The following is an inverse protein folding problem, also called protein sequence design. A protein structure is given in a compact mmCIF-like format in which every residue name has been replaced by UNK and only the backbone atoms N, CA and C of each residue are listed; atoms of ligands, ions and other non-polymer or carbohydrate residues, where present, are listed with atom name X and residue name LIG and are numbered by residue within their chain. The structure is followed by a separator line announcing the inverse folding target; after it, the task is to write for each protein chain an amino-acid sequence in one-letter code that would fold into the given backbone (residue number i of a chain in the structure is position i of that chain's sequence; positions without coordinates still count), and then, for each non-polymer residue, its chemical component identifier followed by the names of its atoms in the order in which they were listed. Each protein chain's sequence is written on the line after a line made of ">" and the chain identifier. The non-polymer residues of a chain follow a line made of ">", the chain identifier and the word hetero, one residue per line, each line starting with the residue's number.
data_IF_469579066712
#
_entry.id   IF_469579066712
#
_cell.length_a   1.000
_cell.length_b   1.000
_cell.length_c   1.000
_cell.angle_alpha   90.00
_cell.angle_beta   90.00
_cell.angle_gamma   90.00
#
_symmetry.space_group_name_H-M   'P 1'
#
loop_
_entity.id
_entity.type
_entity.pdbx_description
1 polymer ?
#
# COMPACT_ATOMS: atom_id res chain seq x y z
N UNK A 1 14.55 20.61 -7.40
CA UNK A 1 13.61 19.19 -7.43
C UNK A 1 12.71 19.95 -8.97
N UNK A 2 12.01 19.00 -9.40
CA UNK A 2 11.81 19.05 -11.03
C UNK A 2 10.10 20.04 -11.24
N UNK A 3 9.97 20.16 -10.31
CA UNK A 3 8.61 21.10 -10.44
C UNK A 3 7.51 20.78 -10.99
N UNK A 4 5.86 21.27 -10.42
CA UNK A 4 5.00 20.34 -10.41
C UNK A 4 3.61 21.18 -10.79
N UNK A 5 2.39 20.97 -11.29
CA UNK A 5 1.30 21.91 -11.63
C UNK A 5 0.71 21.04 -10.23
N UNK A 6 -0.01 21.58 -9.44
CA UNK A 6 -1.11 21.18 -8.50
C UNK A 6 -2.56 21.62 -8.45
N UNK A 7 -3.33 20.76 -8.16
CA UNK A 7 -4.55 21.29 -7.77
C UNK A 7 -5.06 20.30 -6.44
N UNK A 8 -6.41 20.53 -5.62
CA UNK A 8 -6.55 19.72 -4.56
C UNK A 8 -8.05 19.51 -4.29
N UNK A 9 -8.19 17.95 -4.00
CA UNK A 9 -9.73 17.26 -4.12
C UNK A 9 -9.65 17.17 -5.45
N UNK A 10 -10.08 15.48 -5.83
CA UNK A 10 -10.43 15.13 -6.82
C UNK A 10 -11.43 13.44 -6.44
N UNK A 11 -12.27 13.39 -6.97
CA UNK A 11 -13.10 11.98 -6.92
C UNK A 11 -13.24 11.13 -8.45
N UNK A 12 -12.62 9.95 -8.77
CA UNK A 12 -12.94 9.56 -9.55
C UNK A 12 -13.74 7.80 -9.36
N UNK A 13 -14.78 7.68 -10.10
CA UNK A 13 -15.49 6.26 -9.93
C UNK A 13 -15.28 5.29 -11.27
N UNK A 14 -15.16 4.79 -10.65
CA UNK A 14 -14.92 3.51 -11.50
C UNK A 14 -16.33 1.80 -11.61
N UNK A 15 -17.34 1.94 -12.62
CA UNK A 15 -17.91 0.88 -12.66
C UNK A 15 -17.28 -0.80 -12.19
N UNK A 16 -16.70 -1.58 -11.70
CA UNK A 16 -16.16 -2.83 -12.00
C UNK A 16 -17.18 -3.80 -12.41
N UNK A 17 -18.72 -3.96 -12.35
CA UNK A 17 -19.60 -4.79 -12.31
C UNK A 17 -19.50 -4.73 -14.01
N UNK A 18 -19.05 -3.69 -14.74
CA UNK A 18 -19.38 -3.82 -16.57
C UNK A 18 -17.90 -3.44 -17.13
N UNK A 19 -16.58 -3.26 -16.14
CA UNK A 19 -15.30 -2.94 -16.95
C UNK A 19 -14.32 -3.21 -16.03
N UNK A 20 -12.93 -3.50 -16.02
CA UNK A 20 -11.63 -3.11 -15.28
C UNK A 20 -11.27 -1.81 -15.80
N UNK A 21 -10.98 -0.99 -15.19
CA UNK A 21 -10.48 0.70 -15.34
C UNK A 21 -9.37 0.72 -15.87
N UNK A 22 -8.55 -0.82 -16.64
CA UNK A 22 -7.19 -0.29 -16.70
C UNK A 22 -7.44 1.11 -18.03
N UNK A 23 -6.03 1.79 -18.47
CA UNK A 23 -6.43 2.83 -19.11
C UNK A 23 -6.07 2.39 -20.45
N UNK A 24 -6.20 2.74 -21.37
CA UNK A 24 -5.98 2.50 -22.48
C UNK A 24 -5.35 3.06 -23.61
N UNK A 25 -4.83 4.56 -23.22
CA UNK A 25 -4.42 5.30 -23.44
C UNK A 25 -3.13 5.61 -24.00
N UNK A 26 -2.49 4.42 -23.33
CA UNK A 26 -1.20 3.97 -23.44
C UNK A 26 -0.78 2.66 -22.57
N UNK A 27 -0.02 1.90 -23.00
CA UNK A 27 0.26 0.26 -22.38
C UNK A 27 0.40 0.69 -20.68
N UNK A 28 0.09 -0.82 -20.37
CA UNK A 28 0.39 -0.41 -18.99
C UNK A 28 0.99 -2.30 -18.42
N UNK A 29 1.53 -2.29 -17.49
CA UNK A 29 2.52 -3.77 -17.37
C UNK A 29 1.76 -4.16 -15.87
N UNK A 30 0.83 -4.74 -16.11
CA UNK A 30 -0.06 -5.47 -14.81
C UNK A 30 0.27 -6.35 -13.58
N UNK A 31 1.66 -7.15 -14.68
CA UNK A 31 2.25 -8.21 -13.44
C UNK A 31 3.36 -7.84 -12.17
N UNK A 32 3.83 -6.22 -12.69
CA UNK A 32 4.70 -5.81 -11.50
C UNK A 32 3.39 -5.27 -9.89
N UNK A 33 2.21 -5.07 -10.38
CA UNK A 33 1.40 -4.42 -9.68
C UNK A 33 0.59 -5.17 -8.96
N UNK A 34 0.48 -6.73 -9.59
CA UNK A 34 -0.44 -7.85 -9.12
C UNK A 34 0.92 -8.11 -7.99
N UNK A 35 2.02 -8.31 -8.28
CA UNK A 35 2.73 -9.40 -7.43
C UNK A 35 3.09 -8.55 -6.51
N UNK A 36 3.01 -7.01 -6.12
CA UNK A 36 3.34 -6.23 -5.04
C UNK A 36 1.87 -6.16 -4.47
N UNK A 37 0.33 -6.31 -5.03
CA UNK A 37 -0.53 -6.33 -4.18
C UNK A 37 -0.29 -7.64 -3.49
N UNK A 38 0.18 -8.72 -4.22
CA UNK A 38 0.03 -10.04 -3.25
C UNK A 38 1.47 -9.99 -1.90
N UNK A 39 2.51 -9.17 -2.28
CA UNK A 39 3.11 -8.94 -1.14
C UNK A 39 2.68 -8.25 -0.20
N UNK A 40 2.10 -7.05 -0.47
CA UNK A 40 1.21 -6.63 0.80
C UNK A 40 0.27 -7.47 1.22
N UNK A 41 -0.33 -8.30 0.76
CA UNK A 41 -1.35 -9.34 1.56
C UNK A 41 -0.63 -9.75 2.17
N UNK A 42 0.78 -10.57 1.92
CA UNK A 42 1.56 -11.37 2.76
C UNK A 42 2.59 -10.53 4.17
N UNK A 43 2.27 -9.22 4.19
CA UNK A 43 2.55 -8.48 5.21
C UNK A 43 4.22 -7.99 5.08
N UNK A 44 4.65 -8.52 3.72
CA UNK A 44 6.15 -8.78 3.67
C UNK A 44 6.72 -7.33 3.83
N UNK A 45 7.63 -6.73 3.88
CA UNK A 45 8.74 -5.62 3.52
C UNK A 45 10.12 -5.74 2.97
N UNK A 46 10.70 -6.66 2.53
CA UNK A 46 11.47 -7.08 1.98
C UNK A 46 11.38 -7.19 0.44
N UNK A 47 12.02 -5.38 0.07
CA UNK A 47 12.40 -5.50 -1.21
C UNK A 47 12.64 -6.63 -2.30
N UNK A 48 13.28 -7.63 -1.78
CA UNK A 48 13.84 -8.28 -2.58
C UNK A 48 12.99 -9.22 -3.20
N UNK A 49 12.15 -9.64 -2.76
CA UNK A 49 11.04 -10.58 -3.54
C UNK A 49 10.37 -9.69 -4.64
N UNK A 50 10.71 -8.84 -4.26
CA UNK A 50 10.10 -8.34 -5.38
C UNK A 50 10.79 -7.89 -6.83
N UNK A 51 12.26 -7.67 -6.53
CA UNK A 51 13.82 -7.83 -7.02
C UNK A 51 14.16 -8.94 -8.01
N UNK A 52 13.56 -9.84 -7.22
CA UNK A 52 14.03 -11.60 -7.65
C UNK A 52 12.87 -11.64 -8.64
N UNK A 53 11.73 -11.03 -8.56
CA UNK A 53 10.76 -11.13 -9.83
C UNK A 53 10.75 -10.36 -10.77
N UNK A 54 11.76 -9.76 -10.42
CA UNK A 54 11.71 -8.71 -11.58
C UNK A 54 10.69 -7.44 -11.90
N UNK A 55 10.07 -7.30 -10.52
CA UNK A 55 9.26 -6.16 -10.09
C UNK A 55 10.17 -5.08 -9.05
N UNK A 56 10.49 -4.08 -9.86
CA UNK A 56 11.46 -2.65 -9.57
C UNK A 56 10.60 -1.43 -9.07
N UNK A 57 9.38 -1.52 -8.61
CA UNK A 57 8.43 -0.62 -8.44
C UNK A 57 9.17 -0.02 -7.29
N UNK A 58 9.90 -0.68 -6.54
CA UNK A 58 10.60 -0.07 -4.89
C UNK A 58 11.81 0.00 -4.69
N UNK A 59 12.53 -0.41 -6.08
CA UNK A 59 14.34 -0.46 -5.94
C UNK A 59 14.73 0.92 -5.93
N UNK A 60 14.39 2.02 -6.42
CA UNK A 60 14.88 3.10 -6.06
C UNK A 60 14.64 3.67 -4.41
N UNK A 61 13.63 3.38 -3.98
CA UNK A 61 13.27 3.39 -2.30
C UNK A 61 14.34 2.62 -1.42
N UNK A 62 14.69 1.73 -2.14
CA UNK A 62 15.81 0.61 -0.79
C UNK A 62 17.00 0.81 -1.02
N UNK A 63 17.78 1.75 -1.81
CA UNK A 63 18.95 1.72 -1.87
C UNK A 63 19.26 2.36 -0.63
N UNK A 64 20.94 2.19 -0.39
CA UNK A 64 21.77 2.70 0.61
C UNK A 64 21.29 4.34 0.89
N UNK A 65 21.73 4.82 -0.79
CA UNK A 65 21.97 6.45 -0.87
C UNK A 65 20.56 7.05 -0.19
N UNK A 66 19.36 6.45 -0.73
CA UNK A 66 18.04 6.77 -0.50
C UNK A 66 17.58 6.34 1.20
N UNK A 67 17.72 5.39 1.75
CA UNK A 67 18.04 4.78 3.21
C UNK A 67 18.67 5.84 4.01
N UNK A 68 19.66 6.39 3.39
CA UNK A 68 20.84 7.24 4.53
C UNK A 68 19.85 8.91 4.11
N UNK A 69 19.32 9.33 2.87
CA UNK A 69 19.17 10.56 3.07
C UNK A 69 17.67 10.52 4.01
N UNK A 70 17.06 9.02 4.03
CA UNK A 70 16.05 9.18 5.19
C UNK A 70 16.46 8.97 6.43
N UNK A 71 17.85 9.29 6.97
CA UNK A 71 18.50 8.64 7.88
C UNK A 71 18.24 7.53 8.86
N UNK A 72 17.78 6.51 7.62
CA UNK A 72 18.11 5.03 8.05
C UNK A 72 19.01 4.49 7.89
N UNK A 73 20.10 5.13 8.63
CA UNK A 73 21.61 4.06 8.64
C UNK A 73 21.72 2.75 9.11
N UNK A 74 20.99 2.61 10.05
CA UNK A 74 21.47 0.65 10.50
C UNK A 74 20.04 0.09 9.35
N UNK A 75 19.62 0.72 8.32
CA UNK A 75 18.50 -0.12 7.56
C UNK A 75 19.00 -1.09 6.33
N UNK A 76 18.95 -2.48 6.39
CA UNK A 76 18.92 -3.04 5.46
C UNK A 76 19.00 -2.94 3.95
N UNK A 77 20.08 -3.23 3.02
CA UNK A 77 19.11 -2.40 1.55
C UNK A 77 18.20 -3.29 1.21
N UNK A 78 17.55 -2.81 0.06
CA UNK A 78 15.89 -3.36 0.54
C UNK A 78 15.31 -3.58 1.70
N UNK A 79 15.20 -3.67 2.94
CA UNK A 79 14.77 -3.45 3.91
C UNK A 79 13.44 -1.74 3.96
N UNK A 80 12.59 -1.88 3.40
CA UNK A 80 11.71 -0.96 3.65
C UNK A 80 10.75 -0.20 4.93
N UNK A 81 10.89 -1.44 5.90
CA UNK A 81 10.44 -0.62 7.16
C UNK A 81 8.87 -0.96 7.05
N UNK A 82 8.22 -0.66 8.12
CA UNK A 82 6.92 -1.20 8.37
C UNK A 82 5.80 -0.48 7.32
N UNK A 83 6.07 -0.54 6.24
CA UNK A 83 5.37 -0.31 5.08
C UNK A 83 3.74 -0.90 4.82
N UNK A 84 3.05 -0.37 4.09
CA UNK A 84 1.91 -0.85 3.22
C UNK A 84 1.27 -2.20 4.20
N UNK A 85 2.28 -3.41 3.75
CA UNK A 85 2.60 -4.78 4.09
C UNK A 85 2.10 -5.32 5.63
N UNK A 86 3.14 -4.22 6.02
CA UNK A 86 3.33 -4.98 7.55
C UNK A 86 2.51 -3.92 8.48
N UNK A 87 2.02 -2.65 7.98
CA UNK A 87 0.43 -2.18 8.70
C UNK A 87 -0.71 -2.26 8.26
N UNK A 88 -0.92 -3.25 7.14
CA UNK A 88 -1.95 -4.13 6.95
C UNK A 88 -2.21 -5.35 7.87
N UNK A 89 -1.21 -6.26 8.09
CA UNK A 89 -1.19 -7.08 9.05
C UNK A 89 -0.33 -7.34 10.25
N UNK A 90 0.05 -6.08 10.96
CA UNK A 90 0.62 -6.55 11.98
C UNK A 90 0.98 -4.70 12.19
N UNK A 91 -0.63 -3.98 12.15
CA UNK A 91 -0.39 -2.42 12.65
C UNK A 91 -0.38 -2.94 14.30
N UNK A 92 0.72 -1.83 14.68
CA UNK A 92 0.87 -1.19 15.94
C UNK A 92 2.47 -2.23 16.51
N UNK A 93 2.50 -3.03 15.74
CA UNK A 93 3.38 -3.95 16.55
C UNK A 93 5.11 -3.22 16.57
N UNK A 94 5.87 -3.28 16.99
CA UNK A 94 7.22 -2.71 17.07
C UNK A 94 7.93 -3.20 15.59
N UNK A 95 8.38 -2.80 14.73
CA UNK A 95 9.12 -3.06 14.12
C UNK A 95 10.65 -3.52 14.37
N UNK A 96 11.17 -4.65 13.45
CA UNK A 96 12.94 -4.93 14.09
C UNK A 96 13.42 -4.76 13.14
N UNK A 97 13.35 -6.09 12.28
CA UNK A 97 14.18 -6.06 10.38
C UNK A 97 12.62 -6.83 9.17
N UNK A 98 13.23 -6.37 8.57
CA UNK A 98 12.26 -7.43 7.42
C UNK A 98 12.36 -9.01 7.09
N UNK A 99 12.90 -9.76 8.15
CA UNK A 99 13.39 -10.89 8.45
C UNK A 99 12.64 -11.65 9.19
N UNK A 100 12.14 -10.59 10.19
CA UNK A 100 11.64 -10.98 11.36
C UNK A 100 10.14 -11.67 11.46
N UNK A 101 9.67 -12.68 12.09
CA UNK A 101 8.55 -13.78 12.67
C UNK A 101 7.39 -12.14 13.40
N UNK A 102 6.91 -11.55 12.32
CA UNK A 102 6.04 -10.64 13.41
C UNK A 102 4.46 -11.36 13.37
N UNK A 103 4.08 -12.78 13.53
CA UNK A 103 3.05 -13.63 13.40
C UNK A 103 2.11 -13.31 14.83
N UNK A 104 0.91 -13.01 14.91
CA UNK A 104 0.58 -12.58 16.37
C UNK A 104 0.80 -11.20 17.03
N UNK A 105 1.89 -10.67 15.97
CA UNK A 105 1.67 -8.88 16.51
C UNK A 105 1.05 -7.78 16.23
N UNK A 106 1.01 -7.28 16.69
CA UNK A 106 -0.12 -6.04 16.30
C UNK A 106 -1.65 -6.54 15.71
N UNK A 107 -2.07 -5.40 14.93
CA UNK A 107 -3.53 -5.97 14.79
C UNK A 107 -3.39 -5.77 13.36
N UNK A 108 -4.06 -7.49 12.55
CA UNK A 108 -4.21 -7.88 11.82
C UNK A 108 -5.47 -6.99 10.69
N UNK A 109 -5.23 -5.99 10.86
CA UNK A 109 -6.59 -5.27 9.69
C UNK A 109 -6.80 -5.81 8.99
N UNK A 110 -6.83 -6.63 7.46
CA UNK A 110 -6.78 -6.99 6.42
C UNK A 110 -8.12 -8.52 7.25
N UNK A 111 -7.61 -9.01 7.90
CA UNK A 111 -8.15 -10.39 8.59
C UNK A 111 -9.65 -9.90 9.11
N UNK A 112 -9.75 -8.51 9.86
CA UNK A 112 -10.72 -7.99 10.39
C UNK A 112 -11.33 -7.09 9.78
N UNK A 113 -10.96 -6.77 8.41
CA UNK A 113 -12.03 -5.96 7.32
C UNK A 113 -12.53 -7.12 6.96
N UNK A 114 -12.25 -8.09 6.58
CA UNK A 114 -13.03 -9.18 5.48
C UNK A 114 -14.07 -10.14 6.60
N UNK A 115 -13.59 -10.01 8.09
CA UNK A 115 -14.62 -10.35 8.88
C UNK A 115 -15.80 -9.49 9.02
N UNK A 116 -15.43 -8.41 8.98
CA UNK A 116 -16.51 -7.46 9.14
C UNK A 116 -17.37 -7.28 8.03
N UNK A 117 -16.92 -7.66 6.60
CA UNK A 117 -17.81 -7.52 5.45
C UNK A 117 -18.79 -9.34 5.32
N UNK A 118 -18.08 -10.11 5.99
CA UNK A 118 -18.56 -10.89 5.82
C UNK A 118 -19.92 -11.12 7.41
N UNK A 119 -19.55 -10.78 8.17
CA UNK A 119 -20.52 -10.94 9.53
C UNK A 119 -21.13 -9.41 9.94
N UNK A 120 -20.73 -8.50 9.18
CA UNK A 120 -21.23 -7.25 9.89
C UNK A 120 -21.08 -6.02 8.47
N UNK A 121 -22.14 -6.87 7.34
CA UNK A 121 -21.79 -5.44 6.47
C UNK A 121 -21.65 -4.36 6.35
N UNK A 122 -23.08 -3.89 6.98
CA UNK A 122 -23.46 -3.05 7.54
C UNK A 122 -22.74 -1.73 8.39
N UNK A 123 -21.25 -2.17 8.34
CA UNK A 123 -20.72 -1.81 9.45
C UNK A 123 -20.16 -0.57 8.92
N UNK A 124 -19.93 0.60 9.14
CA UNK A 124 -19.43 1.87 8.70
C UNK A 124 -18.22 2.07 9.12
N UNK A 125 -17.39 0.97 9.37
CA UNK A 125 -15.93 0.99 10.26
C UNK A 125 -14.91 0.14 9.34
N UNK A 126 -15.58 -0.65 8.47
CA UNK A 126 -14.86 -1.18 7.24
C UNK A 126 -13.92 -0.40 7.06
N UNK A 127 -12.44 -0.46 7.43
CA UNK A 127 -11.29 0.63 7.12
C UNK A 127 -10.40 -0.06 7.67
N UNK A 128 -8.92 -0.64 6.39
CA UNK A 128 -7.89 -0.86 6.07
C UNK A 128 -7.31 0.68 6.10
N UNK A 129 -6.40 0.80 6.92
CA UNK A 129 -5.42 1.92 6.91
C UNK A 129 -3.44 2.00 7.17
N UNK A 130 -2.73 2.34 6.29
CA UNK A 130 -1.61 2.39 6.28
C UNK A 130 -1.02 3.84 6.34
N UNK A 131 -1.67 4.45 7.18
CA UNK A 131 -0.42 5.49 7.79
C UNK A 131 -0.71 5.59 9.43
N UNK A 132 0.19 4.95 9.56
CA UNK A 132 0.53 4.97 11.14
C UNK A 132 1.71 6.21 11.16
N UNK A 133 0.82 6.52 12.32
CA UNK A 133 1.66 8.06 12.45
C UNK A 133 3.14 7.98 13.19
N UNK A 134 2.96 6.63 13.83
CA UNK A 134 3.74 6.44 14.58
C UNK A 134 5.19 6.08 13.81
N UNK A 135 5.07 5.59 13.38
CA UNK A 135 5.94 4.70 12.20
C UNK A 135 6.20 5.26 11.11
N UNK A 136 6.07 6.46 10.63
CA UNK A 136 6.17 7.32 9.39
C UNK A 136 7.98 7.53 9.45
N UNK A 137 8.40 7.68 10.43
CA UNK A 137 10.16 8.28 10.09
C UNK A 137 11.13 6.62 9.97
N UNK A 138 10.15 6.01 10.43
CA UNK A 138 10.92 4.01 10.05
C UNK A 138 10.52 3.48 8.44
N UNK A 139 9.64 4.21 8.64
CA UNK A 139 9.50 3.64 6.36
C UNK A 139 10.10 4.06 5.78
N UNK A 140 10.78 3.70 4.56
CA UNK A 140 11.27 3.73 3.37
C UNK A 140 10.67 5.46 3.24
N UNK A 141 9.58 4.90 2.86
CA UNK A 141 8.69 6.65 2.18
C UNK A 141 7.30 6.29 2.95
N UNK A 142 6.77 7.39 3.45
CA UNK A 142 5.72 7.40 3.96
C UNK A 142 4.36 6.81 3.04
N UNK A 143 3.11 6.44 2.98
CA UNK A 143 2.45 5.38 1.95
C UNK A 143 1.86 6.79 1.55
N UNK A 144 1.44 6.66 0.24
CA UNK A 144 0.55 7.71 -0.99
C UNK A 144 -1.06 7.12 -0.20
N UNK A 145 -1.28 5.95 -0.52
CA UNK A 145 -2.49 5.24 -0.20
C UNK A 145 -3.10 5.16 0.69
N UNK A 146 -3.70 6.06 1.92
CA UNK A 146 -3.48 6.38 3.13
C UNK A 146 -4.59 5.21 3.84
N UNK A 147 -6.09 4.81 2.84
CA UNK A 147 -7.10 4.10 3.74
C UNK A 147 -7.51 3.29 2.70
N UNK A 148 -8.33 1.97 2.88
CA UNK A 148 -9.38 2.07 2.24
C UNK A 148 -10.58 1.83 2.93
N UNK A 149 -11.69 2.12 2.51
CA UNK A 149 -13.28 1.91 3.16
C UNK A 149 -14.01 1.17 2.39
N UNK A 150 -14.46 0.04 2.80
CA UNK A 150 -15.77 -0.45 2.06
C UNK A 150 -16.99 -0.54 2.52
N UNK A 151 -18.14 -0.65 1.87
CA UNK A 151 -19.81 -0.44 1.89
C UNK A 151 -19.96 -1.93 0.92
N UNK A 152 -21.12 -2.75 1.58
CA UNK A 152 -21.84 -3.70 1.38
C UNK A 152 -23.05 -3.28 1.33
N UNK A 153 -23.96 -2.99 0.11
CA UNK A 153 -25.50 -2.84 -0.29
C UNK A 153 -25.96 -4.30 -1.62
N UNK A 154 -27.16 -4.86 -1.24
CA UNK A 154 -27.76 -5.74 -2.21
C UNK A 154 -27.03 -7.12 -2.39
N UNK A 155 -25.97 -7.01 -1.78
CA UNK A 155 -24.74 -8.26 -2.03
C UNK A 155 -23.57 -7.71 -2.98
N UNK A 156 -23.29 -6.66 -3.28
CA UNK A 156 -22.52 -6.00 -3.67
C UNK A 156 -21.09 -5.42 -3.38
N UNK A 157 -20.06 -5.28 -3.20
CA UNK A 157 -19.11 -4.69 -2.35
C UNK A 157 -18.45 -3.66 -3.67
N UNK A 158 -18.41 -2.41 -2.66
CA UNK A 158 -17.77 -1.22 -3.29
C UNK A 158 -16.29 -0.60 -2.40
N UNK A 159 -15.52 0.33 -2.80
CA UNK A 159 -14.08 0.10 -2.08
C UNK A 159 -13.83 2.07 -2.32
N UNK A 160 -13.61 2.52 -1.44
CA UNK A 160 -13.12 3.98 -1.62
C UNK A 160 -11.93 4.21 -1.17
N UNK A 161 -10.67 4.69 -1.70
CA UNK A 161 -9.33 4.61 -1.21
C UNK A 161 -8.96 6.38 -1.49
N UNK A 162 -8.19 6.10 -0.30
CA UNK A 162 -8.33 7.96 -0.23
C UNK A 162 -6.22 7.54 -0.35
N UNK A 163 -6.12 8.61 -1.72
CA UNK A 163 -4.54 8.76 -1.72
C UNK A 163 -4.14 10.34 -1.33
N UNK A 164 -3.12 10.27 -0.53
CA UNK A 164 -2.80 11.97 -0.46
C UNK A 164 -1.59 12.51 -1.26
N UNK A 165 -1.33 12.05 -2.26
CA UNK A 165 -0.33 12.63 -3.01
C UNK A 165 0.07 11.93 -4.39
N UNK A 166 -0.59 12.36 -5.41
CA UNK A 166 -0.81 11.59 -6.80
C UNK A 166 -0.02 11.72 -8.01
N UNK A 167 0.48 11.33 -8.43
CA UNK A 167 1.19 11.81 -9.73
C UNK A 167 0.60 11.05 -11.20
N UNK A 168 -0.21 11.83 -11.45
CA UNK A 168 -0.98 11.92 -12.28
C UNK A 168 -0.43 11.44 -13.97
N UNK A 169 0.60 11.16 -14.13
CA UNK A 169 1.20 11.14 -15.63
C UNK A 169 2.07 9.72 -14.98
N UNK A 170 2.87 9.00 -14.12
CA UNK A 170 2.91 7.74 -13.54
C UNK A 170 2.32 6.85 -12.72
N UNK A 171 1.85 7.33 -11.75
CA UNK A 171 1.55 6.66 -10.69
C UNK A 171 -0.19 6.38 -10.44
N UNK A 172 -0.82 7.35 -11.00
CA UNK A 172 -2.40 7.08 -10.65
C UNK A 172 -2.63 5.82 -11.68
N UNK A 173 -2.01 5.52 -13.04
CA UNK A 173 -2.80 4.67 -13.94
C UNK A 173 -2.45 3.33 -13.57
N UNK A 174 -1.62 3.15 -12.28
CA UNK A 174 -1.60 1.86 -11.68
C UNK A 174 -2.10 1.35 -10.12
N UNK A 175 -2.61 2.85 -9.74
CA UNK A 175 -3.03 2.70 -8.16
C UNK A 175 -4.34 2.16 -8.28
#
# INVERSE_FOLDING_TARGET
>A
GVGVLSKFGYMMKFNLSEYFPLLTTKKLFVRGIIEELLWFIRGETNGNTLLEKNVRIWEANGTREFLDNRKLFHREVNDLGPIYGFQWRHFGAEYTDMHADYKDKGVDQLKNIINLIKNDPTCRRIILCAWNVKDIDQMALPPCHILCQFYVFDGKLSCIMYQRSCDLGLGVPFN
#
